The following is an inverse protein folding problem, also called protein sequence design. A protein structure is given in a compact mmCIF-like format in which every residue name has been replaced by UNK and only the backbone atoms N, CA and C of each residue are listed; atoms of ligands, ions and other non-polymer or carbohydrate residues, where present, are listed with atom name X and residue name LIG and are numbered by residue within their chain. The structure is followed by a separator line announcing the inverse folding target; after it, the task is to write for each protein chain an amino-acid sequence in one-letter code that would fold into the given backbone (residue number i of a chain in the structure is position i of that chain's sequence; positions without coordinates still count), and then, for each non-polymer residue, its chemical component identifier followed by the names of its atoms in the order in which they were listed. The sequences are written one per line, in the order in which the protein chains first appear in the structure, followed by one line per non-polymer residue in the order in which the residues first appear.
data_IF_551141451393
#
_entry.id   IF_551141451393
#
_cell.length_a   1.000
_cell.length_b   1.000
_cell.length_c   1.000
_cell.angle_alpha   90.00
_cell.angle_beta   90.00
_cell.angle_gamma   90.00
#
_symmetry.space_group_name_H-M   'P 1'
#
loop_
_entity.id
_entity.type
_entity.pdbx_description
1 polymer ?
#
# COMPACT_ATOMS: atom_id res chain seq x y z
N UNK A 1 -3.98 -23.75 -58.87
CA UNK A 1 -4.64 -22.73 -57.77
C UNK A 1 -4.09 -22.62 -56.66
N UNK A 2 -3.23 -21.65 -56.72
CA UNK A 2 -2.29 -21.48 -54.99
C UNK A 2 -3.02 -20.72 -54.57
N UNK A 3 -4.04 -20.72 -53.30
CA UNK A 3 -4.75 -19.82 -52.81
C UNK A 3 -3.51 -19.13 -51.86
N UNK A 4 -3.15 -17.71 -52.01
CA UNK A 4 -2.26 -17.35 -50.70
C UNK A 4 -2.99 -17.06 -49.35
N UNK A 5 -2.13 -18.04 -48.58
CA UNK A 5 -2.28 -17.69 -46.79
C UNK A 5 -2.04 -16.23 -46.87
N UNK A 6 -2.97 -15.51 -45.87
CA UNK A 6 -2.68 -14.28 -45.81
C UNK A 6 -1.75 -14.36 -44.40
N UNK A 7 -0.14 -13.96 -44.84
CA UNK A 7 0.73 -13.49 -43.93
C UNK A 7 0.31 -12.41 -42.54
N UNK A 8 0.23 -13.38 -41.58
CA UNK A 8 0.40 -12.74 -40.10
C UNK A 8 0.46 -11.31 -39.84
N UNK A 9 -0.87 -11.22 -38.80
CA UNK A 9 -0.96 -9.82 -37.88
C UNK A 9 0.32 -10.21 -37.20
N UNK A 10 0.97 -9.20 -37.82
CA UNK A 10 2.15 -8.70 -36.79
C UNK A 10 1.45 -7.84 -35.46
N UNK A 11 1.95 -8.71 -34.49
CA UNK A 11 0.74 -8.08 -32.89
C UNK A 11 1.65 -6.75 -32.76
N UNK A 12 0.90 -5.19 -33.20
CA UNK A 12 1.79 -4.45 -33.34
C UNK A 12 1.73 -4.19 -31.60
N UNK A 13 3.19 -4.07 -31.66
CA UNK A 13 3.77 -4.06 -29.94
C UNK A 13 3.18 -2.71 -29.76
N UNK A 14 1.92 -2.88 -28.55
CA UNK A 14 1.15 -1.54 -28.07
C UNK A 14 2.16 -0.83 -27.62
N UNK A 15 2.87 0.98 -28.08
CA UNK A 15 3.10 1.27 -27.46
C UNK A 15 2.49 1.67 -26.22
N UNK A 16 3.23 1.39 -24.39
CA UNK A 16 2.57 1.33 -23.19
C UNK A 16 2.73 2.68 -23.27
N UNK A 17 1.40 3.93 -23.39
CA UNK A 17 1.33 4.95 -22.82
C UNK A 17 1.21 5.06 -21.69
N UNK A 18 2.53 5.83 -21.05
CA UNK A 18 2.17 5.79 -19.62
C UNK A 18 1.25 7.07 -19.47
N UNK A 19 0.14 6.73 -18.81
CA UNK A 19 -0.41 7.98 -18.34
C UNK A 19 -0.23 7.81 -16.46
N UNK A 20 0.89 8.84 -16.25
CA UNK A 20 0.44 9.26 -14.73
C UNK A 20 -0.87 9.52 -14.11
N UNK A 21 -0.62 9.30 -12.61
CA UNK A 21 -2.25 9.32 -11.62
C UNK A 21 -2.32 10.94 -11.58
N UNK A 22 -1.22 11.41 -11.06
CA UNK A 22 -1.24 13.27 -10.96
C UNK A 22 -0.15 13.81 -12.07
N UNK A 23 1.07 13.80 -11.79
CA UNK A 23 1.69 14.13 -13.44
C UNK A 23 3.25 13.26 -13.11
N UNK A 24 3.94 13.33 -14.30
CA UNK A 24 5.23 12.56 -14.30
C UNK A 24 6.07 13.09 -12.91
N UNK A 25 6.13 14.39 -12.83
CA UNK A 25 6.75 15.02 -11.53
C UNK A 25 6.53 14.60 -10.24
N UNK A 26 5.28 14.29 -10.26
CA UNK A 26 4.96 14.19 -9.07
C UNK A 26 4.94 12.91 -8.06
N UNK A 27 4.63 11.66 -9.56
CA UNK A 27 4.43 10.53 -9.39
C UNK A 27 5.90 9.94 -8.70
N UNK A 28 6.81 10.24 -9.56
CA UNK A 28 8.47 10.56 -9.56
C UNK A 28 8.72 10.32 -8.29
N UNK A 29 8.46 11.85 -8.03
CA UNK A 29 9.08 12.33 -6.90
C UNK A 29 8.30 11.48 -4.97
N UNK A 30 6.80 11.22 -5.48
CA UNK A 30 6.33 10.59 -3.91
C UNK A 30 6.79 8.82 -4.61
N UNK A 31 6.70 8.43 -5.51
CA UNK A 31 7.03 6.72 -5.87
C UNK A 31 8.31 6.30 -5.35
N UNK A 32 9.28 7.00 -6.50
CA UNK A 32 10.76 6.93 -6.07
C UNK A 32 11.25 7.61 -5.13
N UNK A 33 11.09 8.77 -4.87
CA UNK A 33 11.71 9.47 -2.99
C UNK A 33 11.25 8.40 -2.24
N UNK A 34 9.95 8.39 -2.47
CA UNK A 34 9.85 7.15 -1.14
C UNK A 34 10.68 5.81 -0.82
N UNK A 35 11.30 4.70 -2.11
CA UNK A 35 11.62 4.31 -1.60
C UNK A 35 13.13 4.74 -1.48
N UNK A 36 13.48 5.61 -2.39
CA UNK A 36 15.18 6.40 -1.84
C UNK A 36 15.00 6.56 -0.63
N UNK A 37 13.93 7.21 0.12
CA UNK A 37 14.29 7.45 1.38
C UNK A 37 14.34 6.20 2.03
N UNK A 38 13.61 5.70 1.89
CA UNK A 38 13.44 4.36 2.88
C UNK A 38 14.84 3.78 2.77
N UNK A 39 15.58 3.52 1.48
CA UNK A 39 17.29 2.89 1.67
C UNK A 39 17.97 4.12 2.03
N UNK A 40 18.03 5.09 2.12
CA UNK A 40 18.81 6.03 2.83
C UNK A 40 18.43 5.93 4.38
N UNK A 41 17.39 5.98 5.12
CA UNK A 41 17.03 5.92 6.13
C UNK A 41 17.75 4.86 6.82
N UNK A 42 17.00 3.18 6.00
CA UNK A 42 18.32 2.01 6.28
C UNK A 42 19.25 2.16 6.73
N UNK A 43 19.84 2.46 5.56
CA UNK A 43 21.62 2.72 5.10
C UNK A 43 22.21 3.51 6.70
N UNK A 44 21.53 4.58 6.87
CA UNK A 44 21.94 5.54 8.07
C UNK A 44 21.68 4.51 9.89
N UNK A 45 20.44 3.87 9.80
CA UNK A 45 20.19 3.04 10.69
C UNK A 45 21.44 1.89 10.85
N UNK A 46 22.08 1.23 9.61
CA UNK A 46 22.74 0.38 10.06
C UNK A 46 24.13 1.14 9.93
N UNK A 47 24.54 2.12 9.74
CA UNK A 47 25.77 2.61 9.77
C UNK A 47 26.06 3.34 11.47
N UNK A 48 24.57 3.25 11.99
CA UNK A 48 25.04 3.65 13.32
C UNK A 48 24.56 5.20 13.67
N UNK A 49 24.61 5.90 12.35
CA UNK A 49 24.18 7.55 12.87
C UNK A 49 22.64 7.63 13.08
N UNK A 50 21.74 6.88 12.90
CA UNK A 50 20.85 7.40 13.58
C UNK A 50 20.26 5.88 13.90
N UNK A 51 20.03 6.50 15.35
CA UNK A 51 19.21 5.02 16.33
C UNK A 51 17.95 5.38 15.71
N UNK A 52 17.27 3.62 16.47
CA UNK A 52 16.33 3.37 15.33
C UNK A 52 14.99 3.66 16.15
N UNK A 53 15.13 4.27 18.03
CA UNK A 53 14.07 4.87 18.61
C UNK A 53 13.88 6.39 17.79
N UNK A 54 14.64 7.21 17.72
CA UNK A 54 14.33 8.48 16.79
C UNK A 54 14.36 8.12 15.28
N UNK A 55 14.43 7.13 14.58
CA UNK A 55 13.93 6.61 13.65
C UNK A 55 12.08 6.60 13.34
N UNK A 56 11.96 5.46 14.32
CA UNK A 56 10.30 5.07 14.38
C UNK A 56 9.89 5.69 14.85
N UNK A 57 9.87 7.25 15.95
CA UNK A 57 9.34 8.45 16.41
C UNK A 57 9.07 9.19 15.27
N UNK A 58 10.17 9.80 14.18
CA UNK A 58 10.02 10.57 12.90
C UNK A 58 9.08 9.65 12.55
N UNK A 59 9.38 8.64 12.23
CA UNK A 59 8.66 7.62 11.06
C UNK A 59 7.20 7.78 11.67
N UNK A 60 6.70 7.55 12.92
CA UNK A 60 5.43 7.94 13.30
C UNK A 60 4.73 9.43 13.47
N UNK A 61 5.83 10.27 13.67
CA UNK A 61 4.81 11.75 13.73
C UNK A 61 4.96 12.10 12.50
N UNK A 62 5.72 11.99 11.34
CA UNK A 62 5.77 12.66 10.41
C UNK A 62 5.12 11.76 8.98
N UNK A 63 4.70 10.77 9.41
CA UNK A 63 4.21 9.61 8.19
C UNK A 63 3.14 9.13 8.43
N UNK A 64 3.03 8.31 9.53
CA UNK A 64 1.61 7.84 10.04
C UNK A 64 0.39 8.35 10.53
N UNK A 65 1.28 9.37 11.30
CA UNK A 65 -0.16 10.33 11.78
C UNK A 65 -0.75 11.17 11.15
N UNK A 66 0.10 11.51 9.85
CA UNK A 66 -0.65 12.91 9.29
C UNK A 66 -1.68 11.43 7.98
N UNK A 67 -1.33 10.11 8.37
CA UNK A 67 -1.90 9.33 7.26
C UNK A 67 -3.21 8.95 8.02
N UNK A 68 -3.25 8.90 9.11
CA UNK A 68 -4.08 8.39 10.08
C UNK A 68 -5.09 9.19 10.16
N UNK A 69 -4.37 10.50 10.49
CA UNK A 69 -5.18 11.67 10.84
C UNK A 69 -6.21 12.24 9.07
N UNK A 70 -5.13 11.99 8.08
CA UNK A 70 -6.13 12.08 6.72
C UNK A 70 -7.19 11.26 6.71
N UNK A 71 -7.29 10.08 6.73
CA UNK A 71 -7.96 9.03 6.64
C UNK A 71 -9.35 9.24 7.62
N UNK A 72 -8.95 9.54 9.09
CA UNK A 72 -9.99 9.85 9.97
C UNK A 72 -10.48 10.95 9.60
N UNK A 73 -10.08 12.64 9.01
CA UNK A 73 -11.04 13.75 9.14
C UNK A 73 -11.92 13.16 7.59
N UNK A 74 -11.51 12.44 6.82
CA UNK A 74 -12.39 12.21 5.47
C UNK A 74 -13.41 11.35 6.08
N UNK A 75 -13.34 10.07 6.68
CA UNK A 75 -14.48 9.44 7.14
C UNK A 75 -15.15 10.18 8.15
N UNK A 76 -14.80 11.01 9.03
CA UNK A 76 -15.56 11.81 10.76
C UNK A 76 -15.82 12.96 10.59
N UNK A 77 -14.97 13.15 9.67
CA UNK A 77 -15.11 15.04 9.60
C UNK A 77 -16.42 15.47 8.21
N UNK A 78 -16.15 14.47 7.32
CA UNK A 78 -16.98 14.87 6.53
C UNK A 78 -18.65 14.47 6.33
N UNK A 79 -19.56 15.25 6.18
CA UNK A 79 -20.45 15.49 6.09
C UNK A 79 -21.19 13.91 5.57
N UNK A 80 -21.13 14.26 4.37
CA UNK A 80 -21.46 13.35 3.62
C UNK A 80 -21.82 11.70 4.00
N UNK A 81 -19.81 11.36 4.12
CA UNK A 81 -19.82 9.96 4.45
C UNK A 81 -20.34 9.89 6.20
N UNK A 82 -20.22 10.97 6.87
CA UNK A 82 -21.20 10.71 8.23
C UNK A 82 -22.86 10.69 8.29
N UNK A 83 -23.32 10.78 7.29
CA UNK A 83 -24.75 11.13 7.43
C UNK A 83 -25.18 9.34 6.59
N UNK A 84 -24.60 9.23 5.45
CA UNK A 84 -24.47 8.15 4.91
C UNK A 84 -24.17 6.75 5.85
N UNK A 85 -23.29 6.69 6.21
CA UNK A 85 -22.64 5.54 6.96
C UNK A 85 -22.19 5.24 8.97
N UNK A 86 -23.28 6.23 9.53
CA UNK A 86 -23.08 6.95 10.74
C UNK A 86 -23.05 5.46 11.88
N UNK A 87 -23.84 4.71 11.08
CA UNK A 87 -23.96 3.41 12.17
C UNK A 87 -22.60 2.52 11.98
N UNK A 88 -22.38 2.52 11.10
CA UNK A 88 -21.39 1.84 10.67
C UNK A 88 -19.70 2.69 11.55
N UNK A 89 -19.52 3.76 11.23
CA UNK A 89 -18.61 4.89 12.05
C UNK A 89 -18.55 4.89 13.44
N UNK A 90 -20.11 4.79 14.32
CA UNK A 90 -19.83 4.93 15.49
C UNK A 90 -19.86 3.60 15.96
N UNK A 91 -19.97 2.54 15.18
CA UNK A 91 -19.95 0.46 15.88
C UNK A 91 -17.97 0.83 15.32
N UNK A 92 -17.24 1.50 14.71
CA UNK A 92 -16.16 1.28 14.23
C UNK A 92 -15.06 2.19 15.28
N UNK A 93 -15.73 3.11 15.83
CA UNK A 93 -15.19 3.95 17.38
C UNK A 93 -15.28 2.97 18.45
N UNK A 94 -15.84 1.76 18.70
CA UNK A 94 -15.80 0.54 19.51
C UNK A 94 -14.09 0.10 19.67
N UNK A 95 -13.93 -0.40 18.45
CA UNK A 95 -12.92 -1.03 17.93
C UNK A 95 -11.10 -0.39 18.49
N UNK A 96 -11.46 1.21 18.56
CA UNK A 96 -10.48 1.89 19.47
C UNK A 96 -9.98 1.81 20.82
N UNK A 97 -10.94 0.96 21.48
CA UNK A 97 -11.42 0.75 22.90
C UNK A 97 -10.69 -0.76 22.90
N UNK A 98 -10.82 -1.54 21.66
CA UNK A 98 -10.17 -3.04 22.08
C UNK A 98 -8.66 -3.31 22.21
N UNK A 99 -8.03 -2.27 21.52
CA UNK A 99 -6.59 -2.03 21.71
C UNK A 99 -6.42 -2.03 23.15
N UNK A 100 -6.74 -0.91 24.37
CA UNK A 100 -6.38 -0.70 25.60
C UNK A 100 -6.69 -1.87 26.12
N UNK A 101 -7.83 -2.15 26.02
CA UNK A 101 -8.78 -3.76 26.74
C UNK A 101 -7.86 -4.52 26.91
N UNK A 102 -6.97 -5.20 25.83
CA UNK A 102 -6.19 -6.25 25.54
C UNK A 102 -5.01 -6.12 26.35
N UNK A 103 -4.58 -4.62 26.26
CA UNK A 103 -3.39 -4.67 26.83
C UNK A 103 -3.67 -4.37 28.78
N UNK A 104 -4.81 -3.77 29.09
CA UNK A 104 -5.30 -4.04 30.34
C UNK A 104 -5.38 -5.66 30.56
N UNK A 105 -5.90 -5.69 30.05
CA UNK A 105 -6.24 -7.69 30.07
C UNK A 105 -4.43 -8.52 30.07
N UNK A 106 -3.31 -7.80 29.76
CA UNK A 106 -2.10 -8.86 30.09
C UNK A 106 -2.18 -9.35 28.36
N UNK A 107 -3.21 -9.23 27.42
CA UNK A 107 -2.78 -9.75 26.23
C UNK A 107 -2.34 -8.46 25.39
N UNK A 108 -0.87 -7.69 25.68
CA UNK A 108 -0.75 -6.68 24.91
C UNK A 108 -0.19 -7.83 24.11
N UNK A 109 0.89 -8.71 24.14
CA UNK A 109 1.66 -9.12 22.85
C UNK A 109 0.84 -9.48 21.71
N UNK A 110 0.01 -10.34 22.28
CA UNK A 110 -1.36 -10.65 21.48
C UNK A 110 -2.04 -10.00 20.06
N UNK A 111 -2.28 -8.36 20.87
CA UNK A 111 -2.63 -7.53 20.38
C UNK A 111 -1.74 -6.79 19.45
N UNK A 112 -0.59 -6.53 19.63
CA UNK A 112 1.08 -6.27 18.45
C UNK A 112 0.99 -7.23 17.56
N UNK A 113 0.65 -8.47 18.21
CA UNK A 113 0.68 -9.29 16.56
C UNK A 113 -0.31 -9.39 16.09
N UNK A 114 -1.34 -9.24 15.71
CA UNK A 114 -2.44 -9.07 15.44
C UNK A 114 -2.37 -7.59 14.58
N UNK A 115 -1.95 -6.57 15.39
CA UNK A 115 -1.88 -5.21 14.87
C UNK A 115 -0.57 -5.53 13.13
N UNK A 116 0.42 -6.10 13.76
CA UNK A 116 1.72 -6.24 12.75
C UNK A 116 0.93 -7.30 11.65
N UNK A 117 0.07 -7.91 12.01
CA UNK A 117 -0.74 -9.18 10.57
C UNK A 117 -1.30 -8.19 9.99
N UNK A 118 -2.26 -7.09 11.06
CA UNK A 118 -2.93 -6.37 9.92
C UNK A 118 -2.57 -4.82 9.39
N UNK A 119 -1.31 -4.59 9.87
CA UNK A 119 -0.31 -3.53 8.68
C UNK A 119 0.01 -4.07 7.73
N UNK A 120 0.86 -5.19 7.81
CA UNK A 120 1.49 -6.06 6.51
C UNK A 120 0.18 -6.00 5.78
N UNK A 121 -0.76 -6.52 6.46
CA UNK A 121 -2.06 -7.10 5.13
C UNK A 121 -2.92 -5.41 4.14
N UNK A 122 -2.67 -4.46 5.23
CA UNK A 122 -3.01 -3.07 4.51
C UNK A 122 -1.78 -3.05 3.85
N UNK A 123 -0.59 -2.65 3.94
CA UNK A 123 0.22 -2.48 3.32
C UNK A 123 0.44 -3.07 1.65
N UNK A 124 0.10 -4.66 1.79
CA UNK A 124 -0.16 -5.34 0.54
C UNK A 124 -1.02 -5.07 -0.15
N UNK A 125 -2.47 -4.84 0.49
CA UNK A 125 -3.24 -4.31 -0.41
C UNK A 125 -3.42 -2.87 -0.99
N UNK A 126 -2.93 -1.72 0.14
CA UNK A 126 -2.43 -0.82 -0.69
C UNK A 126 -1.45 -0.42 -1.63
N UNK A 127 -0.47 -1.76 -2.01
CA UNK A 127 0.48 -1.07 -3.44
C UNK A 127 -0.68 -1.80 -4.26
N UNK A 128 -1.01 -2.81 -4.19
CA UNK A 128 -2.03 -3.42 -4.99
C UNK A 128 -3.36 -2.01 -5.67
N UNK A 129 -3.77 -1.69 -5.07
CA UNK A 129 -4.42 -0.31 -5.00
C UNK A 129 -4.21 0.27 -5.92
N UNK A 130 -2.67 0.70 -5.57
CA UNK A 130 -2.45 1.60 -6.60
C UNK A 130 -1.72 1.43 -7.56
N UNK A 131 -1.39 -0.04 -8.07
CA UNK A 131 -0.99 -0.66 -9.70
C UNK A 131 -2.77 -0.56 -10.26
N UNK A 132 -3.56 -0.47 -9.93
CA UNK A 132 -4.91 -0.79 -10.06
C UNK A 132 -5.47 0.18 -10.81
N UNK A 133 -4.79 1.26 -9.55
CA UNK A 133 -5.83 2.97 -10.36
C UNK A 133 -4.26 3.14 -11.82
N UNK A 134 -3.05 3.17 -11.97
CA UNK A 134 -2.18 3.14 -12.98
C UNK A 134 -2.98 2.08 -14.24
N UNK A 135 -3.52 1.00 -13.82
CA UNK A 135 -3.88 0.19 -14.74
C UNK A 135 -5.51 0.45 -15.66
N UNK A 136 -6.25 1.39 -14.61
CA UNK A 136 -7.31 1.48 -14.95
C UNK A 136 -7.45 3.20 -15.43
N UNK A 137 -6.30 3.46 -14.77
CA UNK A 137 -5.79 4.94 -15.94
C UNK A 137 -5.24 4.78 -17.09
N UNK A 138 -4.71 3.53 -17.85
CA UNK A 138 -4.17 3.35 -18.91
C UNK A 138 -5.35 2.50 -19.71
N UNK A 139 -6.42 2.10 -19.36
CA UNK A 139 -7.66 1.15 -19.52
C UNK A 139 -6.72 -0.42 -20.15
N UNK A 140 -6.07 -0.67 -18.93
CA UNK A 140 -5.59 -1.78 -18.93
C UNK A 140 -6.02 -2.68 -17.69
N UNK A 141 -7.29 -3.33 -17.83
CA UNK A 141 -7.60 -3.85 -17.22
C UNK A 141 -8.10 -5.32 -17.56
N UNK A 142 -6.98 -5.89 -18.34
CA UNK A 142 -7.94 -7.36 -18.94
C UNK A 142 -7.34 -8.38 -17.33
N UNK A 143 -8.52 -9.44 -17.48
CA UNK A 143 -8.65 -10.21 -16.06
C UNK A 143 -7.30 -11.23 -15.58
N UNK A 144 -6.51 -11.64 -17.27
CA UNK A 144 -6.01 -12.40 -16.58
C UNK A 144 -4.63 -11.64 -15.94
N UNK A 145 -4.29 -10.25 -16.60
CA UNK A 145 -3.20 -9.69 -16.05
C UNK A 145 -3.53 -9.16 -14.29
N UNK A 146 -4.66 -8.64 -14.39
CA UNK A 146 -5.01 -8.76 -12.97
C UNK A 146 -4.57 -9.55 -12.38
N UNK A 147 -4.86 -10.67 -12.67
CA UNK A 147 -4.41 -12.05 -11.61
C UNK A 147 -3.44 -12.59 -11.58
N UNK A 148 -2.59 -12.37 -12.84
CA UNK A 148 -1.23 -12.28 -12.26
C UNK A 148 -0.24 -11.35 -11.20
N UNK A 149 -0.65 -9.91 -12.04
CA UNK A 149 -0.22 -8.80 -10.81
C UNK A 149 -0.45 -8.83 -9.34
N UNK A 150 -1.54 -9.59 -9.03
CA UNK A 150 -1.68 -9.77 -8.05
C UNK A 150 -1.29 -10.82 -7.25
N UNK A 151 -1.14 -12.14 -7.61
CA UNK A 151 -0.24 -12.95 -7.43
C UNK A 151 1.22 -12.61 -7.67
N UNK A 152 1.88 -11.83 -8.57
CA UNK A 152 3.15 -11.07 -8.30
C UNK A 152 3.25 -10.67 -6.61
N UNK A 153 2.44 -9.16 -6.43
CA UNK A 153 2.77 -8.41 -5.60
C UNK A 153 2.72 -9.32 -4.07
N UNK A 154 1.51 -10.38 -4.23
CA UNK A 154 1.00 -11.71 -2.98
C UNK A 154 2.63 -12.05 -2.86
N UNK A 155 3.13 -12.79 -3.27
CA UNK A 155 4.36 -13.39 -3.81
C UNK A 155 5.51 -12.67 -3.32
N UNK A 156 5.73 -11.61 -4.07
CA UNK A 156 6.86 -10.52 -3.73
C UNK A 156 7.11 -10.09 -2.27
N UNK A 157 5.66 -10.11 -1.66
CA UNK A 157 5.37 -8.99 0.15
C UNK A 157 5.68 -10.23 0.64
N UNK A 158 4.98 -11.56 0.59
CA UNK A 158 5.56 -12.55 1.40
C UNK A 158 7.06 -13.25 1.04
N UNK A 159 7.74 -13.50 0.12
CA UNK A 159 8.72 -14.08 0.26
C UNK A 159 9.90 -12.87 0.64
N UNK A 160 9.52 -11.51 0.83
CA UNK A 160 10.56 -10.79 1.53
C UNK A 160 10.14 -10.72 3.18
N UNK A 161 9.18 -11.15 3.68
CA UNK A 161 8.99 -11.21 5.12
C UNK A 161 9.12 -12.79 5.46
N UNK A 162 9.76 -13.86 4.71
CA UNK A 162 10.17 -15.59 4.96
C UNK A 162 11.57 -15.05 5.20
N UNK A 163 12.85 -14.18 4.56
CA UNK A 163 13.85 -14.29 4.33
C UNK A 163 14.75 -13.93 5.22
N UNK A 164 13.93 -13.40 6.38
CA UNK A 164 14.59 -12.99 7.76
C UNK A 164 14.73 -14.25 8.35
N UNK A 165 15.82 -14.99 8.53
CA UNK A 165 16.65 -15.42 9.29
C UNK A 165 17.74 -15.11 9.96
N UNK A 166 17.81 -14.19 10.71
CA UNK A 166 18.51 -13.64 11.84
C UNK A 166 19.14 -14.36 12.88
#
# INVERSE_FOLDING_TARGET
MLECLPVGHAARARAVSLRWIIGAKDDLVWFVGSVASSYLLFGLYVSGWLPLFPMLLGWAVLIDAPHVFGTFSRTYFDREERASRKRLLWGSLAFFAVGPAMVLAGLGAVFFFLAALWAYYHLVKQHYGFMVLYKKKNGDLAPADNALDRAFILVAMTCCGSSGRW
#
